data_IF_716825472725
#
_entry.id   IF_716825472725
#
_cell.length_a   1.000
_cell.length_b   1.000
_cell.length_c   1.000
_cell.angle_alpha   90.00
_cell.angle_beta   90.00
_cell.angle_gamma   90.00
#
_symmetry.space_group_name_H-M   'P 1'
#
loop_
_entity.id
_entity.type
_entity.pdbx_description
1 polymer ?
#
# COMPACT_ATOMS: atom_id res chain seq x y z
N UNK A 1 -26.61 -28.04 23.61
CA UNK A 1 -27.19 -27.34 23.77
C UNK A 1 -26.78 -26.16 24.99
N UNK A 2 -26.22 -25.17 24.51
CA UNK A 2 -27.04 -23.77 25.25
C UNK A 2 -27.12 -22.61 24.26
N UNK A 3 -28.18 -21.82 24.21
CA UNK A 3 -28.66 -20.76 23.55
C UNK A 3 -27.96 -19.49 24.02
N UNK A 4 -27.97 -18.63 23.13
CA UNK A 4 -27.81 -17.26 22.91
C UNK A 4 -28.33 -16.35 21.54
N UNK A 5 -29.54 -15.68 22.69
CA UNK A 5 -30.22 -15.23 21.77
C UNK A 5 -29.31 -13.87 20.88
N UNK A 6 -30.20 -13.41 19.33
CA UNK A 6 -30.38 -12.26 18.74
C UNK A 6 -30.17 -11.32 19.03
N UNK A 7 -29.32 -10.23 19.10
CA UNK A 7 -29.27 -9.05 18.83
C UNK A 7 -29.36 -8.44 17.51
N UNK A 8 -30.79 -8.27 17.15
CA UNK A 8 -30.95 -7.51 15.52
C UNK A 8 -30.77 -5.91 16.35
N UNK A 9 -29.74 -5.30 15.53
CA UNK A 9 -29.99 -3.55 15.99
C UNK A 9 -30.49 -3.16 14.85
N UNK A 10 -31.63 -2.76 14.05
CA UNK A 10 -32.19 -1.76 13.30
C UNK A 10 -32.21 -0.52 13.57
N UNK A 11 -31.70 0.50 12.92
CA UNK A 11 -31.82 1.91 13.35
C UNK A 11 -30.92 2.76 12.27
N UNK A 12 -31.90 3.72 11.06
CA UNK A 12 -32.63 4.23 10.72
C UNK A 12 -32.02 5.01 9.90
N UNK A 13 -33.05 5.08 8.53
CA UNK A 13 -33.27 6.09 7.20
C UNK A 13 -33.38 7.55 7.93
N UNK A 14 -32.56 8.52 6.89
CA UNK A 14 -32.97 10.03 6.97
C UNK A 14 -32.95 10.50 5.96
N UNK A 15 -33.79 10.69 5.19
CA UNK A 15 -33.97 11.66 3.85
C UNK A 15 -34.27 13.00 4.27
N UNK A 16 -32.98 13.74 3.89
CA UNK A 16 -33.26 15.17 3.49
C UNK A 16 -32.47 15.39 2.20
N UNK A 17 -33.10 16.27 0.95
CA UNK A 17 -34.23 16.36 1.01
C UNK A 17 -33.86 17.96 0.38
N UNK A 18 -33.00 18.51 -1.12
CA UNK A 18 -33.67 20.17 -1.65
C UNK A 18 -33.10 20.97 -0.88
N UNK A 19 -32.30 21.39 -1.95
CA UNK A 19 -32.29 23.05 -2.28
C UNK A 19 -30.91 23.61 -2.66
N UNK A 20 -30.86 23.77 -4.36
CA UNK A 20 -30.20 24.87 -5.07
C UNK A 20 -30.71 26.22 -4.38
N UNK A 21 -29.89 27.07 -4.14
CA UNK A 21 -29.54 28.38 -4.46
C UNK A 21 -28.38 29.18 -4.89
N UNK A 22 -27.91 29.50 -5.56
CA UNK A 22 -26.60 30.52 -6.24
C UNK A 22 -26.87 31.45 -5.33
N UNK A 23 -26.35 32.33 -4.63
CA UNK A 23 -25.67 33.31 -4.31
C UNK A 23 -25.21 34.60 -4.81
N UNK A 24 -25.83 35.29 -6.26
CA UNK A 24 -25.00 36.02 -7.04
C UNK A 24 -24.96 36.97 -5.97
N UNK A 25 -23.43 38.08 -6.20
CA UNK A 25 -23.01 39.15 -5.72
C UNK A 25 -22.25 40.09 -6.83
N UNK A 26 -22.43 40.37 -7.72
CA UNK A 26 -21.78 41.41 -8.85
C UNK A 26 -21.20 42.53 -7.91
N UNK A 27 -20.08 43.01 -7.70
CA UNK A 27 -18.90 44.55 -7.69
C UNK A 27 -18.11 44.37 -8.12
N UNK A 28 -17.90 44.91 -9.10
CA UNK A 28 -16.69 45.60 -10.13
C UNK A 28 -14.82 45.53 -9.01
N UNK A 29 -14.24 46.25 -10.63
CA UNK A 29 -13.24 44.96 -10.65
C UNK A 29 -11.84 45.68 -9.95
N UNK A 30 -10.96 44.85 -9.12
CA UNK A 30 -9.93 45.39 -8.90
C UNK A 30 -8.47 44.37 -9.63
N UNK A 31 -8.06 44.61 -11.04
CA UNK A 31 -6.61 43.99 -11.01
C UNK A 31 -6.04 44.05 -9.85
N UNK A 32 -5.81 42.17 -9.31
CA UNK A 32 -4.82 42.04 -8.33
C UNK A 32 -4.72 40.51 -8.71
N UNK A 33 -3.26 40.37 -9.62
CA UNK A 33 -2.96 39.08 -10.18
C UNK A 33 -3.44 37.89 -9.60
N UNK A 34 -4.04 37.05 -10.83
CA UNK A 34 -4.34 35.83 -10.89
C UNK A 34 -4.12 35.14 -10.08
N UNK A 35 -4.28 34.08 -9.33
CA UNK A 35 -3.41 33.29 -9.09
C UNK A 35 -3.94 32.07 -10.30
N UNK A 36 -2.67 31.34 -10.63
CA UNK A 36 -3.00 30.07 -11.79
C UNK A 36 -3.97 29.45 -10.87
N UNK A 37 -4.83 29.08 -12.02
CA UNK A 37 -5.58 27.68 -11.74
C UNK A 37 -4.84 26.61 -11.22
N UNK A 38 -4.77 26.12 -10.02
CA UNK A 38 -4.54 24.91 -9.09
C UNK A 38 -5.41 24.10 -9.93
N UNK A 39 -5.69 23.28 -10.94
CA UNK A 39 -5.97 22.18 -11.42
C UNK A 39 -5.81 21.10 -10.24
N UNK A 40 -6.49 20.87 -9.65
CA UNK A 40 -6.05 19.89 -8.13
C UNK A 40 -5.05 18.96 -9.17
N UNK A 41 -4.02 18.47 -8.92
CA UNK A 41 -2.78 17.86 -8.92
C UNK A 41 -4.00 16.49 -8.71
N UNK A 42 -3.42 15.64 -10.09
CA UNK A 42 -4.35 14.54 -9.99
C UNK A 42 -3.37 13.79 -8.67
N UNK A 43 -3.97 12.84 -8.01
CA UNK A 43 -3.57 12.32 -6.77
C UNK A 43 -3.00 11.00 -7.29
N UNK A 44 -1.56 11.53 -8.45
CA UNK A 44 -0.26 10.82 -8.55
C UNK A 44 0.13 10.58 -7.49
N UNK A 45 -0.65 9.91 -6.59
CA UNK A 45 0.27 9.08 -5.61
C UNK A 45 1.53 7.89 -6.07
N UNK A 46 2.46 8.56 -6.84
CA UNK A 46 3.69 8.50 -7.31
C UNK A 46 4.66 8.06 -5.86
N UNK A 47 4.15 7.29 -5.28
CA UNK A 47 4.76 5.98 -4.69
C UNK A 47 6.37 5.91 -5.93
N UNK A 48 7.28 6.53 -5.76
CA UNK A 48 8.01 6.57 -7.08
C UNK A 48 8.97 5.41 -6.11
N UNK A 49 8.96 4.38 -7.04
CA UNK A 49 9.60 3.06 -7.08
C UNK A 49 11.20 3.38 -7.03
N UNK A 50 11.92 3.04 -6.34
CA UNK A 50 12.99 3.52 -6.30
C UNK A 50 14.22 2.89 -7.54
N UNK A 51 15.18 3.94 -8.03
CA UNK A 51 15.99 2.96 -8.54
C UNK A 51 16.77 1.88 -7.95
N UNK A 52 17.45 1.05 -8.72
CA UNK A 52 18.53 -0.51 -8.42
C UNK A 52 19.30 0.24 -7.42
N UNK A 53 19.97 0.89 -7.48
CA UNK A 53 21.03 1.73 -6.93
C UNK A 53 20.59 2.28 -5.67
N UNK A 54 19.43 2.62 -4.98
CA UNK A 54 18.86 3.34 -4.42
C UNK A 54 17.96 1.81 -3.45
N UNK A 55 17.62 0.68 -4.25
CA UNK A 55 16.91 0.20 -3.82
C UNK A 55 18.04 -0.93 -3.05
N UNK A 56 19.35 -1.36 -3.68
CA UNK A 56 20.15 -1.85 -2.58
C UNK A 56 20.42 -1.26 -1.31
N UNK A 57 20.87 0.05 -1.63
CA UNK A 57 20.76 0.45 0.00
C UNK A 57 19.67 0.43 0.81
N UNK A 58 18.62 0.41 0.03
CA UNK A 58 17.31 0.45 1.34
C UNK A 58 17.44 -0.88 1.53
N UNK A 59 17.38 -1.77 0.76
CA UNK A 59 17.45 -3.37 0.95
C UNK A 59 18.43 -3.85 2.24
N UNK A 60 19.63 -3.09 2.72
CA UNK A 60 20.44 -3.45 3.96
C UNK A 60 19.47 -2.51 5.02
N UNK A 61 18.39 -1.62 4.98
CA UNK A 61 17.79 -1.38 6.23
C UNK A 61 16.43 -1.96 6.50
N UNK A 62 16.20 -3.06 5.38
CA UNK A 62 14.88 -4.37 5.11
C UNK A 62 15.52 -5.13 6.55
N UNK A 63 14.69 -5.18 7.64
CA UNK A 63 14.92 -6.00 9.11
C UNK A 63 13.90 -7.28 8.70
N UNK A 64 14.02 -8.26 9.22
CA UNK A 64 13.45 -9.17 10.05
C UNK A 64 12.35 -8.77 10.76
N UNK A 65 11.29 -8.85 10.92
CA UNK A 65 9.91 -8.46 11.72
C UNK A 65 9.34 -6.91 11.56
N UNK A 66 10.10 -6.30 9.88
CA UNK A 66 9.28 -5.03 9.85
C UNK A 66 8.69 -5.52 9.64
N UNK A 67 7.02 -4.19 9.49
CA UNK A 67 5.37 -4.60 8.68
C UNK A 67 6.09 -4.25 7.17
N UNK A 68 4.85 -4.93 6.80
CA UNK A 68 4.69 -5.17 5.21
C UNK A 68 4.38 -3.60 5.03
N UNK A 69 3.52 -2.64 5.21
CA UNK A 69 3.26 -1.61 5.24
C UNK A 69 4.55 -0.63 5.16
N UNK A 70 5.87 -1.12 5.91
CA UNK A 70 6.81 -0.19 5.89
C UNK A 70 7.78 -0.55 4.70
N UNK A 71 7.80 -2.00 4.40
CA UNK A 71 8.65 -2.23 3.25
C UNK A 71 7.66 -1.90 1.82
N UNK A 72 6.18 -1.30 1.63
CA UNK A 72 5.47 -0.98 0.81
C UNK A 72 5.79 0.62 0.48
N UNK A 73 6.02 1.39 1.61
CA UNK A 73 6.74 2.92 1.61
C UNK A 73 8.06 3.09 1.13
N UNK A 74 9.03 2.17 1.68
CA UNK A 74 9.89 1.88 1.16
C UNK A 74 10.48 1.55 -0.43
N UNK A 75 9.64 0.71 -0.87
CA UNK A 75 9.86 0.13 -2.52
C UNK A 75 8.80 0.44 -3.48
N UNK A 76 7.57 0.92 -2.72
CA UNK A 76 6.15 0.86 -3.75
C UNK A 76 5.30 -0.41 -3.50
N UNK A 77 4.51 -0.46 -4.81
CA UNK A 77 4.03 -1.35 -5.31
C UNK A 77 4.84 -2.55 -5.95
N UNK A 78 5.20 -3.89 -5.41
CA UNK A 78 5.61 -5.23 -6.19
C UNK A 78 5.07 -5.18 -7.60
N UNK A 79 5.88 -5.74 -8.45
CA UNK A 79 5.68 -6.15 -9.49
C UNK A 79 5.15 -7.56 -9.83
N UNK A 80 5.68 -8.27 -8.91
CA UNK A 80 4.71 -9.52 -8.26
C UNK A 80 4.61 -9.84 -6.95
N UNK A 81 3.38 -10.09 -6.71
CA UNK A 81 3.25 -10.44 -5.17
C UNK A 81 2.46 -12.08 -5.37
N UNK A 82 2.76 -13.07 -4.48
CA UNK A 82 2.03 -14.43 -4.83
C UNK A 82 2.33 -15.08 -3.28
N UNK A 83 1.14 -16.19 -2.76
CA UNK A 83 1.63 -16.87 -1.72
C UNK A 83 2.60 -18.18 -2.21
N UNK A 84 3.43 -18.85 -1.33
CA UNK A 84 4.14 -19.71 -1.72
C UNK A 84 4.04 -20.37 -0.23
N UNK A 85 4.18 -21.56 -0.01
CA UNK A 85 4.41 -22.55 1.05
C UNK A 85 6.21 -23.24 1.09
N UNK A 86 6.66 -22.85 2.63
CA UNK A 86 7.73 -22.62 2.89
C UNK A 86 7.93 -24.23 4.22
N UNK A 87 9.18 -24.49 4.51
CA UNK A 87 9.44 -25.60 5.21
C UNK A 87 9.04 -27.27 5.28
N UNK A 88 8.66 -27.09 3.77
CA UNK A 88 7.73 -28.70 4.03
C UNK A 88 8.95 -29.75 3.83
N UNK A 89 10.29 -29.50 3.50
CA UNK A 89 11.48 -30.45 3.90
C UNK A 89 11.52 -30.43 5.31
N UNK A 90 11.50 -29.71 6.29
CA UNK A 90 11.63 -29.34 7.82
C UNK A 90 10.51 -30.29 8.05
N UNK A 91 9.28 -30.74 7.68
CA UNK A 91 8.12 -31.30 8.29
C UNK A 91 6.96 -30.14 9.07
N UNK A 92 7.32 -28.76 8.65
CA UNK A 92 6.38 -28.35 8.73
C UNK A 92 6.10 -26.88 7.99
N UNK A 93 5.23 -27.20 7.18
CA UNK A 93 5.03 -26.16 6.56
C UNK A 93 3.98 -24.72 6.45
N UNK A 94 4.85 -23.86 5.90
CA UNK A 94 3.69 -22.70 6.53
C UNK A 94 3.57 -21.47 5.28
N UNK A 95 2.79 -20.97 5.13
CA UNK A 95 2.59 -19.79 3.74
C UNK A 95 3.34 -18.82 3.94
N UNK A 96 4.11 -18.30 3.01
CA UNK A 96 4.15 -17.26 2.75
C UNK A 96 3.94 -16.21 2.22
N UNK A 97 3.93 -14.89 2.36
CA UNK A 97 3.24 -13.99 1.43
C UNK A 97 5.24 -13.32 0.57
N UNK A 98 5.09 -13.37 -1.02
CA UNK A 98 6.01 -13.26 -1.63
C UNK A 98 6.04 -11.98 -2.43
N UNK A 99 6.98 -11.06 -2.48
CA UNK A 99 6.78 -9.55 -3.07
C UNK A 99 8.00 -9.74 -4.00
N UNK A 100 7.84 -9.26 -5.42
CA UNK A 100 9.05 -9.74 -6.05
C UNK A 100 9.63 -7.69 -6.93
N UNK A 101 10.27 -7.40 -6.93
CA UNK A 101 10.43 -6.07 -7.80
C UNK A 101 11.33 -6.15 -8.68
N UNK A 102 11.08 -5.88 -10.06
CA UNK A 102 12.10 -6.52 -11.36
C UNK A 102 12.94 -5.01 -11.76
N UNK A 103 14.08 -4.66 -11.83
CA UNK A 103 14.51 -3.39 -11.52
C UNK A 103 15.58 -3.32 -13.29
N UNK A 104 15.19 -2.80 -13.97
CA UNK A 104 15.08 -3.14 -15.31
C UNK A 104 16.26 -1.91 -16.25
N UNK A 105 16.73 -1.12 -15.07
CA UNK A 105 17.85 0.33 -14.89
C UNK A 105 18.93 -0.61 -14.72
N UNK A 106 19.05 -2.00 -14.60
CA UNK A 106 20.40 -2.84 -13.96
C UNK A 106 20.68 -3.51 -15.21
N UNK A 107 21.74 -4.03 -15.82
CA UNK A 107 22.46 -4.88 -16.46
C UNK A 107 23.44 -5.72 -16.25
N UNK A 108 22.40 -7.05 -16.10
CA UNK A 108 21.27 -7.67 -16.54
C UNK A 108 20.30 -7.33 -15.23
N UNK A 109 18.76 -6.94 -16.01
CA UNK A 109 18.02 -6.78 -15.02
C UNK A 109 18.24 -7.61 -13.85
N UNK A 110 18.12 -7.04 -12.51
CA UNK A 110 17.95 -7.73 -11.52
C UNK A 110 16.44 -7.90 -10.39
N UNK A 111 16.42 -8.83 -9.55
CA UNK A 111 14.94 -8.53 -9.02
C UNK A 111 15.23 -8.60 -7.87
N UNK A 112 14.45 -8.29 -6.72
CA UNK A 112 14.57 -7.83 -5.08
C UNK A 112 13.64 -9.03 -4.60
N UNK A 113 13.49 -9.81 -4.04
CA UNK A 113 12.43 -10.84 -3.51
C UNK A 113 12.33 -10.22 -2.15
N UNK A 114 11.20 -10.37 -1.80
CA UNK A 114 10.99 -9.83 -0.08
C UNK A 114 9.54 -10.85 0.43
N UNK A 115 10.29 -12.31 1.57
CA UNK A 115 9.05 -12.93 1.89
C UNK A 115 9.13 -12.86 3.28
N UNK A 116 7.55 -12.64 3.42
CA UNK A 116 6.80 -11.89 4.63
C UNK A 116 6.41 -13.19 5.00
N UNK A 117 6.01 -13.43 6.30
CA UNK A 117 5.49 -14.66 7.32
C UNK A 117 4.60 -14.04 8.39
N UNK A 118 3.30 -14.62 8.82
CA UNK A 118 2.17 -14.03 9.11
C UNK A 118 2.45 -14.25 10.89
N UNK A 119 2.34 -13.15 11.62
CA UNK A 119 2.35 -13.12 12.44
C UNK A 119 1.93 -13.97 13.75
N UNK A 120 1.38 -14.35 14.60
CA UNK A 120 0.03 -14.67 15.55
C UNK A 120 -1.22 -13.87 15.82
N UNK A 121 -0.60 -12.76 15.09
CA UNK A 121 -2.18 -11.57 15.00
C UNK A 121 -2.14 -11.64 13.70
N UNK A 122 -1.92 -11.94 12.86
CA UNK A 122 -2.30 -12.29 11.34
C UNK A 122 -1.73 -11.18 10.83
N UNK A 123 -0.68 -10.87 11.14
CA UNK A 123 -0.27 -9.32 10.21
C UNK A 123 1.42 -10.03 9.67
N UNK A 124 1.64 -9.87 8.48
CA UNK A 124 2.47 -10.22 7.64
C UNK A 124 3.87 -9.11 8.22
N UNK A 125 5.07 -10.21 8.17
CA UNK A 125 6.38 -9.43 8.92
C UNK A 125 7.40 -10.22 8.13
N UNK A 126 8.71 -8.77 7.64
CA UNK A 126 9.51 -10.12 7.38
C UNK A 126 10.19 -10.69 7.58
N UNK A 127 10.19 -11.81 6.63
CA UNK A 127 11.10 -12.82 7.59
C UNK A 127 12.69 -13.43 6.51
N UNK A 128 12.60 -13.11 5.59
CA UNK A 128 13.96 -12.74 4.64
C UNK A 128 13.82 -11.80 3.06
N UNK A 129 14.81 -11.22 3.00
CA UNK A 129 14.78 -10.58 1.87
C UNK A 129 16.05 -10.95 0.74
N UNK A 130 15.51 -11.16 -0.28
CA UNK A 130 17.20 -11.65 -1.39
C UNK A 130 17.51 -11.09 -2.57
N UNK A 131 18.80 -11.51 -2.94
CA UNK A 131 18.66 -10.91 -4.91
C UNK A 131 18.74 -11.72 -5.37
N UNK A 132 17.84 -12.50 -6.07
CA UNK A 132 18.01 -13.76 -6.67
C UNK A 132 19.11 -13.96 -7.91
N UNK A 133 20.09 -15.13 -7.62
CA UNK A 133 20.75 -14.76 -8.84
C UNK A 133 20.52 -14.46 -10.19
#
# INVERSE_FOLDING_TARGET
MISIPRLLLVLSVALFGFGCTPQSGEVTPMEGSLPLPVVPGSPEGIQARPSFQNALQLADSVKVGMPQRVVEAMFGSPDKAGYKEYGRAAGIPWRALVWEWVFQDATPPRALSIVFQQDESGNWRVNHGDWPE
#
